data_IF_926944699558
#
_entry.id   IF_926944699558
#
_cell.length_a   1.000
_cell.length_b   1.000
_cell.length_c   1.000
_cell.angle_alpha   90.00
_cell.angle_beta   90.00
_cell.angle_gamma   90.00
#
_symmetry.space_group_name_H-M   'P 1'
#
loop_
_entity.id
_entity.type
_entity.pdbx_description
1 polymer ?
#
# COMPACT_ATOMS: atom_id res chain seq x y z
N UNK A 1 -5.33 -24.87 2.95
CA UNK A 1 -6.26 -23.65 3.42
C UNK A 1 -6.17 -22.31 3.36
N UNK A 2 -6.53 -21.55 2.10
CA UNK A 2 -6.49 -19.90 1.84
C UNK A 2 -6.29 -19.28 3.53
N UNK A 3 -4.73 -19.05 2.94
CA UNK A 3 -4.58 -18.16 4.01
C UNK A 3 -5.16 -16.80 3.75
N UNK A 4 -5.41 -16.49 5.04
CA UNK A 4 -6.47 -15.03 5.72
C UNK A 4 -5.37 -13.62 5.65
N UNK A 5 -4.92 -13.21 3.88
CA UNK A 5 -4.19 -12.50 3.53
C UNK A 5 -4.92 -11.13 4.21
N UNK A 6 -6.25 -10.37 4.12
CA UNK A 6 -6.75 -9.17 5.06
C UNK A 6 -6.09 -9.31 6.44
N UNK A 7 -6.23 -10.42 7.48
CA UNK A 7 -5.75 -10.44 8.69
C UNK A 7 -4.33 -10.10 8.91
N UNK A 8 -3.45 -10.89 7.96
CA UNK A 8 -1.98 -10.41 8.19
C UNK A 8 -2.05 -9.46 7.84
N UNK A 9 -2.10 -8.49 6.69
CA UNK A 9 -2.33 -6.63 6.74
C UNK A 9 -2.64 -5.94 7.58
N UNK A 10 -3.73 -6.52 8.05
CA UNK A 10 -3.99 -5.85 9.18
C UNK A 10 -3.38 -5.62 10.63
N UNK A 11 -2.78 -6.74 10.63
CA UNK A 11 -1.73 -7.35 11.84
C UNK A 11 -0.42 -6.35 11.51
N UNK A 12 0.35 -6.45 10.51
CA UNK A 12 1.26 -5.54 10.33
C UNK A 12 0.99 -4.56 10.06
N UNK A 13 -0.18 -3.39 9.42
CA UNK A 13 -0.50 -2.06 9.82
C UNK A 13 -0.23 -1.34 10.87
N UNK A 14 -1.20 -2.30 11.65
CA UNK A 14 -1.41 -2.11 13.29
C UNK A 14 0.11 -2.23 13.79
N UNK A 15 0.87 -3.22 13.46
CA UNK A 15 2.45 -3.41 14.46
C UNK A 15 3.20 -2.26 13.73
N UNK A 16 3.50 -1.97 12.65
CA UNK A 16 4.33 -1.50 12.25
C UNK A 16 3.79 0.10 12.51
N UNK A 17 2.95 0.77 12.88
CA UNK A 17 1.90 1.87 13.42
C UNK A 17 2.49 1.73 15.12
N UNK A 18 1.83 1.27 15.48
CA UNK A 18 2.66 1.43 16.96
C UNK A 18 4.05 1.19 17.16
N UNK A 19 5.00 0.41 16.30
CA UNK A 19 6.25 0.40 16.57
C UNK A 19 6.88 1.90 16.33
N UNK A 20 6.64 2.55 14.88
CA UNK A 20 7.01 3.66 14.41
C UNK A 20 6.56 4.83 15.78
N UNK A 21 4.84 4.96 16.12
CA UNK A 21 4.67 5.98 16.86
C UNK A 21 5.26 5.87 18.57
N UNK A 22 5.71 4.60 18.45
CA UNK A 22 5.97 4.29 20.13
C UNK A 22 7.51 4.55 20.58
N UNK A 23 8.29 3.82 19.38
CA UNK A 23 9.80 3.85 19.43
C UNK A 23 10.69 4.58 18.83
N UNK A 24 10.26 4.73 17.23
CA UNK A 24 11.00 5.79 16.26
C UNK A 24 10.36 6.79 15.96
N UNK A 25 9.34 7.51 15.92
CA UNK A 25 8.99 8.97 16.04
C UNK A 25 9.20 9.79 16.87
N UNK A 26 9.36 9.74 18.30
CA UNK A 26 10.54 10.22 19.02
C UNK A 26 11.89 10.57 18.89
N UNK A 27 12.52 9.78 17.93
CA UNK A 27 13.77 9.29 17.70
C UNK A 27 14.29 10.44 16.64
N UNK A 28 15.27 11.56 16.72
CA UNK A 28 15.92 12.50 15.83
C UNK A 28 16.36 11.25 14.39
N UNK A 29 16.05 11.54 13.67
CA UNK A 29 16.09 10.71 12.37
C UNK A 29 15.31 9.25 12.23
N UNK A 30 14.74 9.05 13.18
CA UNK A 30 13.62 7.98 12.99
C UNK A 30 13.54 6.86 11.98
N UNK A 31 12.73 7.74 11.26
CA UNK A 31 12.49 7.19 10.09
C UNK A 31 13.49 6.84 8.96
N UNK A 32 15.13 7.02 9.21
CA UNK A 32 15.87 6.37 8.47
C UNK A 32 16.07 4.94 9.07
N UNK A 33 15.90 4.51 10.25
CA UNK A 33 16.57 3.62 11.20
C UNK A 33 14.96 2.22 11.10
N UNK A 34 13.36 3.25 10.89
CA UNK A 34 12.14 2.49 10.53
C UNK A 34 12.08 1.63 9.17
N UNK A 35 12.42 2.21 8.72
CA UNK A 35 12.31 1.84 7.20
C UNK A 35 12.72 0.12 7.26
N UNK A 36 13.97 -0.23 7.36
CA UNK A 36 14.37 -1.62 7.73
C UNK A 36 13.75 -2.23 8.59
N UNK A 37 13.20 -1.85 9.48
CA UNK A 37 11.93 -2.44 10.76
C UNK A 37 11.09 -2.74 10.06
N UNK A 38 10.63 -1.40 9.64
CA UNK A 38 9.15 -1.93 8.40
C UNK A 38 8.89 -3.00 7.65
N UNK A 39 10.13 -3.27 6.64
CA UNK A 39 10.35 -4.12 5.51
C UNK A 39 10.46 -5.73 6.38
N UNK A 40 11.35 -5.41 7.78
CA UNK A 40 11.04 -6.79 8.69
C UNK A 40 10.40 -7.44 9.03
N UNK A 41 9.06 -6.49 9.39
CA UNK A 41 7.17 -6.92 9.81
C UNK A 41 6.52 -7.70 9.29
N UNK A 42 6.50 -6.42 7.82
CA UNK A 42 6.08 -6.81 6.59
C UNK A 42 6.33 -8.32 6.37
N UNK A 43 7.68 -8.28 6.13
CA UNK A 43 8.36 -9.83 5.71
C UNK A 43 7.97 -11.01 6.55
N UNK A 44 8.33 -10.71 8.30
CA UNK A 44 8.05 -11.82 8.91
C UNK A 44 6.51 -11.78 9.20
N UNK A 45 5.70 -11.23 9.32
CA UNK A 45 3.76 -11.03 9.51
C UNK A 45 3.22 -10.93 8.51
N UNK A 46 3.36 -10.82 6.97
CA UNK A 46 2.91 -11.47 6.00
C UNK A 46 3.64 -12.33 4.76
N UNK A 47 4.78 -11.78 4.54
CA UNK A 47 5.39 -13.05 3.40
C UNK A 47 5.32 -14.39 3.73
N UNK A 48 6.29 -14.40 4.96
CA UNK A 48 6.41 -15.62 5.49
C UNK A 48 5.46 -16.41 5.84
N UNK A 49 4.29 -15.56 6.70
CA UNK A 49 3.22 -16.66 7.08
C UNK A 49 2.08 -16.66 5.98
N UNK A 50 1.83 -16.08 4.76
CA UNK A 50 1.78 -16.56 3.50
C UNK A 50 1.96 -17.28 2.56
N UNK A 51 3.26 -17.49 2.65
CA UNK A 51 4.38 -18.82 2.44
C UNK A 51 4.52 -18.29 1.14
N UNK A 52 5.23 -16.52 0.94
CA UNK A 52 5.40 -16.20 -0.01
C UNK A 52 6.71 -15.50 0.44
N UNK A 53 7.59 -16.52 1.10
CA UNK A 53 9.10 -16.04 1.54
C UNK A 53 10.17 -15.82 0.18
N UNK A 54 10.09 -16.51 -0.99
CA UNK A 54 11.23 -15.92 -1.88
C UNK A 54 10.78 -14.34 -2.28
N UNK A 55 9.32 -13.90 -2.48
CA UNK A 55 8.64 -12.43 -3.00
C UNK A 55 9.79 -11.62 -2.34
N UNK A 56 9.67 -10.59 -2.75
CA UNK A 56 11.09 -9.63 -2.60
C UNK A 56 10.12 -8.18 -3.38
N UNK A 57 9.62 -7.29 -2.68
CA UNK A 57 9.45 -6.30 -3.49
C UNK A 57 10.62 -5.27 -4.15
N UNK A 58 10.04 -4.96 -5.54
CA UNK A 58 11.07 -4.56 -6.42
C UNK A 58 11.76 -2.97 -5.49
N UNK A 59 12.81 -2.51 -6.36
CA UNK A 59 13.32 -1.09 -5.90
C UNK A 59 12.26 0.12 -5.68
N UNK A 60 10.96 -0.17 -6.31
CA UNK A 60 9.94 0.97 -5.93
C UNK A 60 9.13 0.23 -4.66
N UNK A 61 9.20 -0.93 -4.19
CA UNK A 61 8.14 -1.45 -2.66
C UNK A 61 7.48 -2.12 -3.95
N UNK A 62 7.49 -2.27 -4.82
CA UNK A 62 5.75 -3.39 -5.37
C UNK A 62 6.14 -4.64 -5.19
N UNK A 63 4.67 -5.01 -4.62
CA UNK A 63 4.89 -6.68 -3.85
C UNK A 63 3.80 -6.91 -5.05
N UNK A 64 4.29 -7.79 -6.75
CA UNK A 64 3.46 -7.97 -7.48
C UNK A 64 2.34 -9.05 -6.73
N UNK A 65 2.82 -9.98 -6.07
CA UNK A 65 2.50 -11.29 -5.85
C UNK A 65 0.93 -10.65 -4.47
N UNK A 66 0.70 -9.45 -4.47
CA UNK A 66 -0.44 -9.14 -3.48
C UNK A 66 -1.11 -8.27 -4.45
N UNK A 67 -2.17 -8.49 -4.76
CA UNK A 67 -3.22 -7.86 -5.40
C UNK A 67 -4.20 -7.26 -4.53
N UNK A 68 -4.64 -5.60 -4.55
CA UNK A 68 -5.66 -5.09 -3.99
C UNK A 68 -7.08 -4.80 -4.55
N UNK A 69 -8.09 -5.34 -3.75
CA UNK A 69 -9.32 -5.43 -4.38
C UNK A 69 -10.02 -4.32 -3.78
N UNK A 70 -10.41 -3.28 -4.41
CA UNK A 70 -11.36 -2.44 -3.71
C UNK A 70 -13.04 -3.04 -3.71
N UNK A 71 -13.06 -2.51 -2.37
CA UNK A 71 -14.87 -2.63 -1.84
C UNK A 71 -15.32 -1.33 -2.47
N UNK A 72 -16.15 -1.49 -3.52
CA UNK A 72 -17.21 -0.55 -3.79
C UNK A 72 -18.57 -0.13 -3.57
N UNK A 73 -18.67 1.10 -3.01
CA UNK A 73 -19.94 1.72 -1.84
C UNK A 73 -20.71 1.68 -2.68
N UNK A 74 -22.23 1.26 -3.02
CA UNK A 74 -23.74 0.95 -3.93
C UNK A 74 -23.56 2.68 -4.72
N UNK A 75 -22.84 3.41 -4.36
CA UNK A 75 -22.54 4.82 -5.38
C UNK A 75 -22.09 4.74 -6.49
N UNK A 76 -21.56 3.40 -6.76
CA UNK A 76 -20.78 2.64 -7.87
C UNK A 76 -19.58 3.56 -8.12
N UNK A 77 -18.57 4.01 -6.85
CA UNK A 77 -16.80 4.39 -7.02
C UNK A 77 -16.68 4.79 -6.07
N UNK A 78 -15.28 4.69 -6.20
CA UNK A 78 -14.57 5.42 -4.59
C UNK A 78 -13.71 6.66 -5.16
N UNK A 79 -13.99 7.39 -4.13
CA UNK A 79 -12.89 8.41 -3.98
C UNK A 79 -11.47 8.12 -3.65
N UNK A 80 -10.53 8.90 -4.69
CA UNK A 80 -9.06 7.94 -4.59
C UNK A 80 -8.08 9.30 -5.06
N UNK A 81 -6.77 9.26 -4.25
CA UNK A 81 -6.26 10.24 -5.17
C UNK A 81 -5.37 9.54 -5.80
N UNK A 82 -4.69 9.75 -6.98
CA UNK A 82 -4.09 9.20 -7.50
C UNK A 82 -2.63 9.82 -8.58
N UNK A 83 -1.62 9.40 -8.87
CA UNK A 83 -0.18 10.55 -8.97
C UNK A 83 0.46 9.37 -10.06
N UNK A 84 0.81 10.56 -11.27
CA UNK A 84 1.78 9.28 -11.85
C UNK A 84 2.59 8.93 -11.24
N UNK A 85 3.63 7.51 -11.13
CA UNK A 85 5.04 7.34 -10.88
C UNK A 85 6.01 8.04 -11.29
N UNK A 86 6.71 8.71 -9.61
CA UNK A 86 7.50 9.82 -9.62
C UNK A 86 8.61 9.42 -11.27
N UNK A 87 9.21 10.21 -12.48
CA UNK A 87 10.17 10.05 -13.09
C UNK A 87 11.79 10.36 -12.67
N UNK A 88 12.13 10.19 -13.05
CA UNK A 88 14.00 10.89 -12.26
C UNK A 88 13.90 12.60 -12.99
N UNK A 89 12.93 12.91 -14.06
CA UNK A 89 12.78 14.35 -13.91
C UNK A 89 11.84 15.16 -12.91
N UNK A 90 10.91 14.43 -12.72
CA UNK A 90 9.91 14.65 -11.63
C UNK A 90 9.98 13.99 -10.08
N UNK A 91 10.67 14.31 -9.67
CA UNK A 91 10.69 14.05 -7.90
C UNK A 91 9.82 13.52 -6.82
N UNK A 92 8.83 14.81 -7.00
CA UNK A 92 7.33 14.95 -6.23
C UNK A 92 6.26 14.34 -7.14
N UNK A 93 5.40 13.41 -6.46
CA UNK A 93 4.24 13.10 -6.75
C UNK A 93 3.40 14.13 -6.83
N UNK A 94 2.61 14.46 -7.38
CA UNK A 94 1.52 15.73 -7.85
C UNK A 94 0.38 14.57 -7.56
N UNK A 95 0.04 14.46 -6.55
CA UNK A 95 -1.38 14.27 -6.27
C UNK A 95 -2.36 14.57 -6.78
N UNK A 96 -3.36 14.21 -7.05
CA UNK A 96 -4.87 14.50 -7.87
C UNK A 96 -5.87 13.69 -7.24
N UNK A 97 -7.09 14.31 -6.70
CA UNK A 97 -8.19 14.05 -6.48
C UNK A 97 -9.12 13.23 -7.51
N UNK A 98 -9.30 11.88 -7.60
CA UNK A 98 -10.07 11.43 -8.71
C UNK A 98 -10.84 10.26 -8.21
N UNK A 99 -11.91 9.22 -9.14
CA UNK A 99 -12.32 8.46 -8.90
C UNK A 99 -12.06 6.98 -9.80
N UNK A 100 -12.51 6.15 -9.16
CA UNK A 100 -12.09 4.70 -9.64
C UNK A 100 -13.44 3.95 -8.97
N UNK A 101 -13.93 3.78 -10.70
CA UNK A 101 -15.01 3.03 -11.11
C UNK A 101 -14.90 1.12 -10.66
N UNK A 102 -16.05 0.77 -10.13
CA UNK A 102 -16.32 -0.65 -10.55
C UNK A 102 -15.64 -0.89 -11.94
N UNK A 103 -14.76 -2.22 -12.27
CA UNK A 103 -14.85 -2.93 -13.51
C UNK A 103 -13.79 -4.02 -13.64
N UNK A 104 -13.13 -4.19 -14.81
CA UNK A 104 -11.76 -5.00 -14.89
C UNK A 104 -10.79 -3.48 -14.35
N UNK A 105 -9.96 -4.52 -13.21
CA UNK A 105 -9.35 -3.28 -12.69
C UNK A 105 -7.91 -4.51 -11.79
N UNK A 106 -6.73 -4.37 -12.31
CA UNK A 106 -5.46 -5.03 -11.97
C UNK A 106 -4.84 -3.95 -10.96
N UNK A 107 -4.64 -4.29 -9.63
CA UNK A 107 -4.04 -3.00 -8.52
C UNK A 107 -3.05 -3.94 -7.49
N UNK A 108 -1.97 -3.38 -7.67
CA UNK A 108 -0.51 -4.31 -7.38
C UNK A 108 -0.09 -3.63 -5.76
N UNK A 109 0.24 -4.41 -4.59
CA UNK A 109 0.19 -3.48 -3.03
C UNK A 109 1.45 -2.73 -3.26
N UNK A 110 1.57 -1.15 -2.89
CA UNK A 110 3.00 -0.38 -2.62
C UNK A 110 3.21 -0.99 -1.02
N UNK A 111 2.81 -0.42 -0.54
CA UNK A 111 2.66 -0.30 1.00
C UNK A 111 1.37 -0.10 1.51
N UNK A 112 1.38 0.69 2.72
CA UNK A 112 0.70 1.61 3.13
C UNK A 112 1.19 2.71 3.51
N UNK A 113 0.26 4.33 3.37
CA UNK A 113 0.78 5.75 3.23
C UNK A 113 0.19 6.57 4.22
N UNK A 114 0.19 7.42 4.60
CA UNK A 114 0.13 8.55 5.33
C UNK A 114 0.34 9.82 4.71
N UNK A 115 -0.49 11.09 5.08
CA UNK A 115 0.60 12.53 5.15
C UNK A 115 0.90 13.08 6.26
N UNK A 116 1.17 12.41 7.13
CA UNK A 116 1.63 12.60 7.95
C UNK A 116 3.19 13.42 7.79
N UNK A 117 3.53 13.91 8.61
CA UNK A 117 5.06 14.47 8.48
C UNK A 117 5.85 13.94 9.07
N UNK A 118 6.90 13.18 8.86
CA UNK A 118 8.02 12.24 9.32
C UNK A 118 8.27 12.33 10.88
N UNK A 119 7.91 13.34 11.16
CA UNK A 119 8.08 13.68 12.84
C UNK A 119 6.56 13.50 13.21
N UNK A 120 5.88 12.75 12.80
CA UNK A 120 4.54 13.08 13.06
C UNK A 120 4.13 11.86 13.56
N UNK A 121 2.97 11.04 14.26
CA UNK A 121 2.57 9.82 14.58
C UNK A 121 1.72 9.79 13.16
N UNK A 122 1.74 8.21 12.62
CA UNK A 122 1.33 7.92 11.42
C UNK A 122 -0.21 7.30 12.19
N UNK A 123 -0.88 7.06 10.95
CA UNK A 123 -1.95 5.90 10.70
C UNK A 123 -2.52 5.72 9.81
N UNK A 124 -1.31 5.66 8.72
CA UNK A 124 -1.58 4.44 7.81
C UNK A 124 -3.08 4.58 7.32
N UNK A 125 -3.34 5.96 7.12
CA UNK A 125 -5.23 5.74 6.64
C UNK A 125 -5.25 5.01 5.16
N UNK A 126 -4.08 4.96 4.10
CA UNK A 126 -4.24 4.74 2.77
C UNK A 126 -3.20 3.37 2.48
N UNK A 127 -3.94 2.57 1.67
CA UNK A 127 -3.05 1.46 0.77
C UNK A 127 -2.75 2.12 -0.36
N UNK A 128 -1.47 2.17 -0.30
CA UNK A 128 -1.12 2.77 -1.98
C UNK A 128 -0.64 1.94 -3.15
N UNK A 129 -1.12 1.51 -4.06
CA UNK A 129 -1.39 0.41 -5.19
C UNK A 129 -0.76 0.96 -6.11
N UNK A 130 -0.41 0.28 -6.83
CA UNK A 130 -0.08 0.49 -8.65
C UNK A 130 -1.09 -0.23 -9.38
N UNK A 131 -1.53 0.86 -10.81
CA UNK A 131 -2.76 0.70 -11.43
C UNK A 131 -2.22 -0.12 -12.57
N UNK A 132 -2.07 -1.44 -13.19
CA UNK A 132 -1.49 -2.12 -14.28
C UNK A 132 -2.33 -2.25 -15.34
N UNK A 133 -3.74 -2.34 -14.89
CA UNK A 133 -5.06 -2.16 -16.30
C UNK A 133 -6.36 -2.00 -15.61
N UNK A 134 -6.85 -0.98 -16.28
CA UNK A 134 -8.59 -0.61 -15.79
C UNK A 134 -9.10 0.03 -17.08
N UNK A 135 -10.73 0.04 -17.10
CA UNK A 135 -11.28 0.89 -18.00
C UNK A 135 -11.45 2.45 -17.74
N UNK A 136 -9.85 2.85 -17.05
CA UNK A 136 -10.11 4.02 -16.96
C UNK A 136 -8.61 4.29 -17.68
N UNK A 137 -8.15 4.32 -18.84
CA UNK A 137 -6.86 4.33 -19.25
C UNK A 137 -6.11 5.51 -18.62
N UNK A 138 -6.03 6.43 -18.39
CA UNK A 138 -5.61 7.61 -17.53
C UNK A 138 -5.18 7.20 -16.19
N UNK A 139 -5.65 6.50 -15.73
CA UNK A 139 -5.35 5.60 -14.60
C UNK A 139 -4.64 4.76 -14.31
N UNK A 140 -3.71 4.17 -15.95
CA UNK A 140 -2.94 3.15 -15.90
C UNK A 140 -1.52 3.88 -15.87
N UNK A 141 -0.82 2.90 -14.88
CA UNK A 141 0.56 2.97 -14.94
C UNK A 141 0.93 3.94 -13.72
N UNK A 142 -0.58 4.82 -12.85
CA UNK A 142 -0.38 5.69 -11.72
C UNK A 142 -0.75 4.74 -10.35
N UNK A 143 0.25 5.43 -9.45
CA UNK A 143 -0.02 4.84 -7.84
C UNK A 143 -1.40 5.71 -7.71
N UNK A 144 -2.21 4.61 -7.05
CA UNK A 144 -3.42 5.24 -6.52
C UNK A 144 -3.53 5.50 -4.52
N UNK A 145 -4.18 5.70 -4.10
CA UNK A 145 -4.23 6.15 -1.88
C UNK A 145 -5.80 5.88 -2.75
N UNK A 146 -6.15 4.44 -1.62
CA UNK A 146 -7.26 3.77 -1.40
C UNK A 146 -7.28 4.14 0.04
N UNK A 147 -8.30 4.30 0.60
CA UNK A 147 -8.85 4.21 2.30
C UNK A 147 -8.78 3.06 2.60
N UNK A 148 -7.76 2.16 3.64
CA UNK A 148 -7.65 1.05 4.04
C UNK A 148 -9.10 -0.05 4.17
N UNK A 149 -10.11 0.66 4.82
CA UNK A 149 -11.23 -0.01 5.37
C UNK A 149 -12.02 -0.36 4.15
N UNK A 150 -11.51 0.12 2.93
CA UNK A 150 -11.94 0.41 1.35
C UNK A 150 -11.46 -0.97 0.52
N UNK A 151 -10.48 -1.55 0.70
CA UNK A 151 -9.99 -2.79 0.23
C UNK A 151 -9.87 -4.08 1.28
N UNK A 152 -9.42 -5.03 -0.07
CA UNK A 152 -9.31 -6.72 0.36
C UNK A 152 -8.10 -6.82 -0.28
N UNK A 153 -7.41 -7.73 0.13
CA UNK A 153 -6.26 -7.99 -0.48
C UNK A 153 -5.93 -9.55 -0.58
N UNK A 154 -5.62 -10.31 -1.81
CA UNK A 154 -5.32 -11.50 -2.53
C UNK A 154 -4.01 -11.57 -2.65
N UNK A 155 -3.65 -12.68 -2.69
CA UNK A 155 -2.49 -13.28 -3.19
C UNK A 155 -2.85 -13.75 -4.86
N UNK A 156 -2.17 -13.86 -5.38
CA UNK A 156 -1.77 -14.03 -7.23
C UNK A 156 -0.53 -15.10 -6.84
N UNK A 157 -0.99 -16.10 -7.62
CA UNK A 157 -0.21 -17.10 -7.97
C UNK A 157 0.54 -16.87 -9.42
N UNK A 158 1.56 -16.44 -9.70
CA UNK A 158 1.79 -16.68 -10.87
C UNK A 158 2.16 -17.73 -11.87
#
# INVERSE_FOLDING_TARGET
>A
MSVDLDRLMRQYRECARHVWNTYFQPLPEGWHEFINVEHSLFHGLVLVQAGMESIRPDGSGLVEAIRVRPCFPPVGHLEVFHAKTPTPEVREAQWQEGRLSPGALDLRFLGFFDWASLDDPQDYRFVRARVFSTEQPELEGCDVLLEYPAVTFEHVSG
#
